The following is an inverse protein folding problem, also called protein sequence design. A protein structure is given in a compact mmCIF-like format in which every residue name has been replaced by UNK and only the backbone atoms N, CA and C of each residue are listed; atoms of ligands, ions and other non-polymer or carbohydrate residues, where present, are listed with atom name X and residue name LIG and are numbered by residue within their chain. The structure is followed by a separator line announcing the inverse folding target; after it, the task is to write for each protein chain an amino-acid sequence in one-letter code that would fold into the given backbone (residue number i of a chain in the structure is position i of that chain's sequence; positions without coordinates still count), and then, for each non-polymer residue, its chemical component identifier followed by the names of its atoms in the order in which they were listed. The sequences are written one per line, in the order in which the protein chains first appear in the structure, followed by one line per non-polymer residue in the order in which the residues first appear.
data_IF_163255497156
#
_entry.id   IF_163255497156
#
_cell.length_a   1.000
_cell.length_b   1.000
_cell.length_c   1.000
_cell.angle_alpha   90.00
_cell.angle_beta   90.00
_cell.angle_gamma   90.00
#
_symmetry.space_group_name_H-M   'P 1'
#
loop_
_entity.id
_entity.type
_entity.pdbx_description
1 polymer ?
#
# COMPACT_ATOMS: atom_id res chain seq x y z
N UNK A 1 -6.61 -17.54 37.31
CA UNK A 1 -6.61 -15.79 36.37
C UNK A 1 -7.73 -16.61 35.71
N UNK A 2 -9.25 -15.80 36.16
CA UNK A 2 -10.10 -16.16 35.29
C UNK A 2 -10.58 -15.57 34.13
N UNK A 3 -10.13 -16.20 32.87
CA UNK A 3 -10.92 -15.38 31.82
C UNK A 3 -12.23 -14.81 31.80
N UNK A 4 -12.49 -13.75 32.00
CA UNK A 4 -13.87 -13.16 32.15
C UNK A 4 -14.76 -13.52 30.76
N UNK A 5 -15.92 -14.00 31.02
CA UNK A 5 -16.37 -14.24 29.75
C UNK A 5 -16.73 -13.03 29.09
N UNK A 6 -16.28 -13.19 27.60
CA UNK A 6 -16.56 -12.33 26.19
C UNK A 6 -17.88 -11.52 26.78
N UNK A 7 -17.60 -10.69 26.98
CA UNK A 7 -18.74 -9.66 27.46
C UNK A 7 -19.65 -9.10 26.13
N UNK A 8 -21.18 -10.27 26.25
CA UNK A 8 -21.91 -10.18 24.98
C UNK A 8 -22.64 -8.96 25.18
N UNK A 9 -22.92 -7.82 24.28
CA UNK A 9 -23.40 -7.16 24.07
C UNK A 9 -25.41 -7.70 23.78
N UNK A 10 -25.91 -6.85 24.66
CA UNK A 10 -27.50 -6.95 24.36
C UNK A 10 -27.98 -6.61 22.98
N UNK A 11 -28.70 -7.30 22.84
CA UNK A 11 -29.20 -7.26 21.30
C UNK A 11 -29.90 -5.87 21.09
N UNK A 12 -30.32 -4.86 22.05
CA UNK A 12 -30.91 -3.30 22.29
C UNK A 12 -29.61 -2.61 21.30
N UNK A 13 -28.30 -2.69 21.77
CA UNK A 13 -27.30 -2.23 21.21
C UNK A 13 -26.82 -2.05 19.62
N UNK A 14 -27.83 -3.24 19.27
CA UNK A 14 -27.16 -4.08 17.83
C UNK A 14 -28.15 -3.51 16.68
N UNK A 15 -28.61 -2.05 16.88
CA UNK A 15 -29.44 -1.36 15.75
C UNK A 15 -28.53 -2.10 14.46
N UNK A 16 -29.93 -2.30 13.22
CA UNK A 16 -29.43 -2.23 11.76
C UNK A 16 -30.18 -1.51 11.12
N UNK A 17 -29.33 -0.58 10.41
CA UNK A 17 -29.30 0.26 9.57
C UNK A 17 -29.14 0.26 7.89
N UNK A 18 -30.36 -0.17 6.92
CA UNK A 18 -29.99 -0.57 5.62
C UNK A 18 -29.73 0.81 4.56
N UNK A 19 -28.69 0.94 4.10
CA UNK A 19 -27.88 1.94 3.15
C UNK A 19 -27.53 1.19 1.90
N UNK A 20 -28.57 1.38 1.24
CA UNK A 20 -28.29 0.70 -0.21
C UNK A 20 -26.57 1.72 -0.92
N UNK A 21 -26.62 2.81 -0.56
CA UNK A 21 -25.86 3.23 -1.10
C UNK A 21 -24.34 3.42 -0.67
N UNK A 22 -24.11 3.63 0.67
CA UNK A 22 -22.92 3.09 1.10
C UNK A 22 -22.53 1.28 1.16
N UNK A 23 -23.62 0.50 1.20
CA UNK A 23 -22.84 -0.72 0.79
C UNK A 23 -22.55 -1.06 -0.64
N UNK A 24 -23.24 -0.48 -1.74
CA UNK A 24 -22.83 -0.28 -2.92
C UNK A 24 -21.44 0.36 -3.34
N UNK A 25 -21.23 2.05 -2.89
CA UNK A 25 -19.99 2.41 -2.68
C UNK A 25 -18.74 1.18 -2.07
N UNK A 26 -19.31 0.63 -1.15
CA UNK A 26 -17.97 -0.44 -0.63
C UNK A 26 -17.53 -1.44 -1.31
N UNK A 27 -18.89 -2.17 -2.00
CA UNK A 27 -18.34 -2.96 -2.96
C UNK A 27 -17.46 -2.62 -4.00
N UNK A 28 -17.91 -1.91 -4.92
CA UNK A 28 -17.73 -1.27 -5.56
C UNK A 28 -15.92 -0.61 -5.36
N UNK A 29 -15.53 -0.37 -4.34
CA UNK A 29 -14.02 0.14 -3.72
C UNK A 29 -13.76 -1.20 -3.74
N UNK A 30 -14.36 -2.22 -3.04
CA UNK A 30 -13.27 -3.85 -2.69
C UNK A 30 -13.06 -4.48 -4.54
N UNK A 31 -13.78 -4.15 -5.40
CA UNK A 31 -13.56 -5.14 -6.93
C UNK A 31 -12.94 -3.57 -7.34
N UNK A 32 -12.76 -2.43 -6.95
CA UNK A 32 -11.39 -1.66 -7.34
C UNK A 32 -10.11 -2.25 -7.17
N UNK A 33 -10.22 -2.07 -5.59
CA UNK A 33 -8.79 -2.69 -5.36
C UNK A 33 -8.37 -3.95 -5.69
N UNK A 34 -9.02 -4.98 -5.98
CA UNK A 34 -9.23 -6.27 -6.36
C UNK A 34 -8.16 -6.34 -7.52
N UNK A 35 -8.93 -5.61 -8.73
CA UNK A 35 -8.85 -5.06 -10.20
C UNK A 35 -7.08 -4.16 -10.25
N UNK A 36 -6.80 -3.91 -9.12
CA UNK A 36 -5.87 -2.56 -9.16
C UNK A 36 -4.70 -3.55 -8.74
N UNK A 37 -4.91 -4.33 -7.70
CA UNK A 37 -3.89 -5.42 -7.33
C UNK A 37 -3.30 -6.47 -7.79
N UNK A 38 -4.36 -7.44 -8.37
CA UNK A 38 -4.45 -7.92 -9.20
C UNK A 38 -3.36 -8.70 -10.48
N UNK A 39 -3.29 -7.83 -11.35
CA UNK A 39 -2.21 -7.89 -12.04
C UNK A 39 -0.95 -7.69 -11.56
N UNK A 40 -0.66 -6.88 -10.74
CA UNK A 40 0.82 -6.48 -9.87
C UNK A 40 0.78 -7.99 -9.52
N UNK A 41 0.35 -8.49 -9.00
CA UNK A 41 0.21 -10.48 -8.17
C UNK A 41 0.69 -11.14 -9.11
N UNK A 42 0.30 -11.01 -10.00
CA UNK A 42 -0.10 -12.24 -11.48
C UNK A 42 1.49 -11.59 -11.80
N UNK A 43 2.11 -10.35 -12.63
CA UNK A 43 3.38 -10.07 -12.71
C UNK A 43 4.40 -10.68 -12.61
N UNK A 44 4.43 -10.31 -10.86
CA UNK A 44 5.10 -11.26 -9.91
C UNK A 44 5.31 -12.51 -9.80
N UNK A 45 4.12 -13.13 -9.94
CA UNK A 45 3.94 -14.68 -9.89
C UNK A 45 4.68 -15.13 -11.51
N UNK A 46 4.05 -14.30 -12.30
CA UNK A 46 4.32 -14.86 -13.98
C UNK A 46 5.91 -14.60 -14.38
N UNK A 47 6.53 -13.77 -13.75
CA UNK A 47 7.82 -13.59 -14.35
C UNK A 47 8.64 -13.78 -13.61
N UNK A 48 8.62 -14.35 -12.20
CA UNK A 48 9.40 -15.12 -11.15
C UNK A 48 10.26 -14.42 -10.51
N UNK A 49 10.06 -13.11 -10.12
CA UNK A 49 11.56 -12.31 -9.92
C UNK A 49 10.26 -11.21 -9.27
N UNK A 50 11.45 -10.42 -8.37
CA UNK A 50 10.62 -9.31 -7.61
C UNK A 50 11.48 -8.41 -7.86
N UNK A 51 12.42 -7.80 -8.59
CA UNK A 51 13.06 -6.85 -9.21
C UNK A 51 12.32 -5.69 -9.63
N UNK A 52 13.14 -4.85 -8.86
CA UNK A 52 12.65 -3.10 -9.01
C UNK A 52 11.49 -3.10 -7.62
N UNK A 53 11.17 -3.64 -6.95
CA UNK A 53 10.61 -3.85 -5.81
C UNK A 53 11.33 -3.12 -4.31
N UNK A 54 11.12 -2.13 -3.61
CA UNK A 54 11.58 -1.70 -2.54
C UNK A 54 11.47 -2.38 -1.36
N UNK A 55 12.12 -2.92 -0.57
CA UNK A 55 11.95 -3.67 0.39
C UNK A 55 11.53 -2.55 2.06
N UNK A 56 11.95 -1.74 1.74
CA UNK A 56 11.54 -0.42 2.79
C UNK A 56 10.32 -0.07 2.71
N UNK A 57 10.09 -0.14 0.97
CA UNK A 57 8.90 0.71 0.79
C UNK A 57 7.50 -0.61 1.71
N UNK A 58 8.04 -1.90 1.19
CA UNK A 58 7.26 -2.94 1.45
C UNK A 58 7.02 -2.87 3.45
N UNK A 59 8.38 -2.66 3.76
CA UNK A 59 8.22 -2.80 5.44
C UNK A 59 7.39 -1.67 5.81
N UNK A 60 7.69 -0.83 5.17
CA UNK A 60 6.86 0.57 6.26
C UNK A 60 4.85 0.29 5.53
N UNK A 61 4.55 0.08 4.29
CA UNK A 61 3.73 0.15 4.02
C UNK A 61 3.11 -0.81 4.40
N UNK A 62 3.62 -2.65 4.35
CA UNK A 62 2.71 -3.89 5.34
C UNK A 62 2.69 -2.92 7.16
N UNK A 63 3.52 -2.82 7.89
CA UNK A 63 3.20 -2.09 8.89
C UNK A 63 1.94 -1.52 9.53
N UNK A 64 2.53 -0.05 8.13
CA UNK A 64 1.22 0.81 8.51
C UNK A 64 -0.09 0.34 7.80
N UNK A 65 -0.62 -0.82 6.73
CA UNK A 65 -1.51 -1.58 6.89
C UNK A 65 -2.17 -2.03 7.68
N UNK A 66 -1.61 -2.85 8.29
CA UNK A 66 -1.38 -4.19 9.96
C UNK A 66 -1.97 -3.07 10.31
N UNK A 67 -1.35 -1.70 11.24
CA UNK A 67 -1.81 -0.80 11.90
C UNK A 67 -3.49 -0.17 11.68
N UNK A 68 -3.20 0.32 10.75
CA UNK A 68 -4.61 0.92 10.08
C UNK A 68 -5.90 -0.01 10.19
N UNK A 69 -5.18 -1.68 10.16
CA UNK A 69 -6.07 -2.70 9.96
C UNK A 69 -7.14 -2.87 11.02
N UNK A 70 -5.85 -3.25 12.28
CA UNK A 70 -5.99 -3.24 13.42
C UNK A 70 -6.80 -2.40 14.41
N UNK A 71 -6.93 -1.03 13.84
CA UNK A 71 -7.47 0.57 14.31
C UNK A 71 -9.05 0.15 13.78
N UNK A 72 -9.45 -0.08 12.71
CA UNK A 72 -10.90 -0.29 12.23
C UNK A 72 -11.44 -1.54 13.38
N UNK A 73 -10.69 -2.89 13.34
CA UNK A 73 -10.92 -4.32 14.20
C UNK A 73 -11.61 -3.55 15.46
N UNK A 74 -10.52 -2.49 15.76
CA UNK A 74 -10.58 -1.99 17.44
C UNK A 74 -12.30 -1.41 17.50
N UNK A 75 -12.43 -0.41 16.65
CA UNK A 75 -13.24 0.66 16.88
C UNK A 75 -14.49 0.00 16.32
N UNK A 76 -14.30 -0.55 15.18
CA UNK A 76 -16.02 -1.88 14.87
C UNK A 76 -16.05 -2.86 15.88
N UNK A 77 -15.32 -3.42 16.83
CA UNK A 77 -15.08 -4.48 17.88
C UNK A 77 -17.22 -4.91 18.19
N UNK A 78 -17.79 -3.70 18.60
CA UNK A 78 -19.15 -3.53 18.86
C UNK A 78 -19.90 -4.07 17.72
N UNK A 79 -19.82 -3.86 16.42
CA UNK A 79 -20.16 -3.88 15.51
C UNK A 79 -20.03 -5.47 14.94
N UNK A 80 -18.91 -6.25 14.85
CA UNK A 80 -18.34 -7.30 14.77
C UNK A 80 -19.50 -8.05 15.57
N UNK A 81 -19.52 -8.17 17.35
CA UNK A 81 -19.86 -9.08 18.18
C UNK A 81 -21.43 -8.89 17.45
N UNK A 82 -21.96 -7.42 17.05
CA UNK A 82 -23.66 -7.97 16.68
C UNK A 82 -23.57 -8.73 15.66
N UNK A 83 -22.88 -9.28 15.07
CA UNK A 83 -23.22 -9.99 13.70
C UNK A 83 -23.51 -11.15 14.50
N UNK A 84 -23.99 -11.70 15.24
CA UNK A 84 -24.47 -12.66 15.93
C UNK A 84 -25.96 -12.72 16.17
N UNK A 85 -26.74 -11.33 15.80
CA UNK A 85 -28.25 -11.28 15.70
C UNK A 85 -28.23 -10.88 14.49
N UNK A 86 -28.00 -10.88 13.69
CA UNK A 86 -27.98 -10.31 12.24
C UNK A 86 -27.51 -11.03 11.25
N UNK A 87 -28.56 -11.10 10.20
CA UNK A 87 -28.42 -12.06 9.06
C UNK A 87 -27.43 -12.03 8.27
N UNK A 88 -26.65 -12.88 7.64
CA UNK A 88 -25.32 -12.92 7.12
C UNK A 88 -25.28 -12.08 5.97
N UNK A 89 -25.91 -11.27 5.95
CA UNK A 89 -26.07 -10.39 4.43
C UNK A 89 -25.95 -9.05 5.25
N UNK A 90 -27.12 -8.68 6.20
CA UNK A 90 -26.63 -7.52 7.23
C UNK A 90 -25.61 -7.18 7.96
N UNK A 91 -24.76 -7.95 8.09
CA UNK A 91 -23.71 -8.05 9.17
C UNK A 91 -22.35 -7.66 7.93
N UNK A 92 -22.24 -8.64 6.49
CA UNK A 92 -21.55 -8.02 5.22
C UNK A 92 -22.13 -6.51 4.94
N UNK A 93 -22.73 -5.88 4.69
CA UNK A 93 -23.31 -4.53 4.79
C UNK A 93 -22.65 -3.32 6.18
N UNK A 94 -22.59 -4.17 7.24
CA UNK A 94 -22.37 -3.35 8.80
C UNK A 94 -21.02 -3.38 8.75
N UNK A 95 -20.52 -4.49 7.91
CA UNK A 95 -18.78 -4.56 8.16
C UNK A 95 -18.12 -3.99 7.26
N UNK A 96 -18.47 -2.95 6.31
CA UNK A 96 -18.30 -2.53 5.08
C UNK A 96 -16.67 -1.79 5.03
N UNK A 97 -16.20 -0.99 6.55
CA UNK A 97 -15.21 -0.74 6.45
C UNK A 97 -14.01 -1.65 6.91
N UNK A 98 -14.19 -2.50 7.65
CA UNK A 98 -13.41 -4.15 7.87
C UNK A 98 -13.07 -4.91 6.80
N UNK A 99 -14.12 -4.82 5.57
CA UNK A 99 -14.14 -5.00 4.30
C UNK A 99 -12.86 -4.35 3.31
N UNK A 100 -13.44 -3.39 3.42
CA UNK A 100 -12.10 -2.60 2.63
C UNK A 100 -10.94 -2.40 2.69
N UNK A 101 -10.95 -2.00 3.83
CA UNK A 101 -9.42 -1.77 4.94
C UNK A 101 -8.95 -3.26 4.71
N UNK A 102 -9.81 -4.04 4.61
CA UNK A 102 -9.40 -5.99 5.36
C UNK A 102 -8.78 -6.21 3.77
N UNK A 103 -9.32 -6.40 2.58
CA UNK A 103 -9.18 -6.36 1.24
C UNK A 103 -7.38 -5.41 1.10
N UNK A 104 -7.40 -4.33 1.65
CA UNK A 104 -6.50 -3.38 1.31
C UNK A 104 -4.96 -4.61 2.00
N UNK A 105 -5.33 -4.36 3.01
CA UNK A 105 -4.17 -5.08 4.18
C UNK A 105 -3.67 -6.23 3.92
N UNK A 106 -3.96 -7.36 3.24
CA UNK A 106 -4.48 -8.44 3.07
C UNK A 106 -3.40 -8.47 1.42
N UNK A 107 -4.34 -7.70 0.31
CA UNK A 107 -3.02 -7.90 -1.05
C UNK A 107 -2.13 -7.13 -0.83
N UNK A 108 -2.04 -5.76 -0.04
CA UNK A 108 -0.35 -5.36 0.11
C UNK A 108 0.34 -6.03 0.67
N UNK A 109 0.01 -7.06 1.92
CA UNK A 109 0.90 -7.99 2.54
C UNK A 109 1.14 -9.09 1.55
N UNK A 110 0.28 -9.53 0.77
CA UNK A 110 0.80 -10.43 -0.12
C UNK A 110 2.02 -9.99 -1.47
N UNK A 111 2.10 -8.85 -1.36
CA UNK A 111 2.80 -8.14 -2.26
C UNK A 111 4.21 -7.92 -1.61
N UNK A 112 4.29 -8.40 -0.25
CA UNK A 112 5.14 -8.20 0.55
C UNK A 112 5.54 -9.71 0.67
N UNK A 113 4.78 -10.90 0.69
CA UNK A 113 5.22 -12.21 0.51
C UNK A 113 5.60 -12.63 -0.48
N UNK A 114 4.89 -12.45 -1.74
CA UNK A 114 5.04 -12.39 -3.31
C UNK A 114 6.47 -11.67 -3.43
N UNK A 115 7.12 -11.00 -2.99
CA UNK A 115 8.57 -10.20 -3.10
C UNK A 115 9.74 -11.40 -2.34
N UNK A 116 9.16 -11.57 -1.45
CA UNK A 116 10.10 -12.40 -0.25
C UNK A 116 10.49 -13.66 -0.58
N UNK A 117 9.65 -14.20 -1.61
CA UNK A 117 9.11 -15.63 -1.81
C UNK A 117 10.37 -15.71 -3.27
N UNK A 118 9.73 -14.62 -4.34
CA UNK A 118 10.01 -14.62 -5.58
C UNK A 118 11.42 -13.23 -5.95
N UNK A 119 12.15 -12.92 -4.80
CA UNK A 119 13.80 -12.53 -4.85
C UNK A 119 14.50 -13.19 -5.40
N UNK A 120 15.32 -12.37 -6.60
CA UNK A 120 16.12 -12.62 -7.53
C UNK A 120 17.11 -13.40 -6.78
N UNK A 121 17.76 -15.19 -7.33
CA UNK A 121 18.45 -15.81 -6.66
C UNK A 121 19.95 -15.07 -6.76
N UNK A 122 20.13 -14.48 -7.89
CA UNK A 122 21.71 -13.76 -8.27
C UNK A 122 21.96 -12.19 -7.39
N UNK A 123 20.92 -12.15 -6.60
CA UNK A 123 20.71 -10.70 -5.47
C UNK A 123 21.00 -10.89 -4.54
N UNK A 124 20.89 -12.52 -4.41
CA UNK A 124 21.17 -12.89 -2.64
C UNK A 124 22.53 -13.18 -2.05
N UNK A 125 23.63 -13.18 -3.16
CA UNK A 125 24.72 -13.23 -2.64
C UNK A 125 25.94 -12.49 -3.10
N UNK A 126 26.75 -11.79 -2.87
CA UNK A 126 27.96 -11.11 -3.28
C UNK A 126 29.10 -11.70 -3.10
N UNK A 127 30.27 -11.93 -3.77
CA UNK A 127 31.51 -12.96 -3.60
C UNK A 127 32.22 -11.04 -3.12
N UNK A 128 33.15 -11.31 -1.71
CA UNK A 128 34.14 -10.37 -1.06
C UNK A 128 34.82 -10.54 -1.02
N UNK A 129 35.87 -9.99 -1.62
CA UNK A 129 37.41 -10.49 -1.70
C UNK A 129 37.84 -9.79 -0.75
N UNK A 130 38.56 -10.08 0.40
CA UNK A 130 39.42 -9.31 1.24
C UNK A 130 41.32 -9.93 0.72
N UNK A 131 41.73 -9.01 1.44
CA UNK A 131 43.27 -9.43 0.95
C UNK A 131 43.20 -9.05 2.73
N UNK A 132 44.23 -10.60 3.22
CA UNK A 132 44.34 -10.94 4.43
C UNK A 132 45.47 -10.17 4.95
N UNK A 133 46.41 -9.86 4.20
CA UNK A 133 47.65 -9.05 4.79
C UNK A 133 47.64 -8.11 3.24
N UNK A 134 48.48 -7.11 4.11
CA UNK A 134 48.50 -5.37 3.40
C UNK A 134 49.56 -5.71 2.10
N UNK A 135 50.52 -6.62 2.48
CA UNK A 135 51.97 -6.81 1.62
C UNK A 135 52.29 -8.41 0.73
N UNK A 136 51.08 -8.72 0.71
CA UNK A 136 50.77 -9.78 -0.24
C UNK A 136 49.65 -9.83 -1.22
N UNK A 137 49.96 -9.88 -2.08
CA UNK A 137 48.92 -10.13 -3.54
C UNK A 137 48.57 -11.35 -3.60
N UNK A 138 48.96 -12.65 -3.32
CA UNK A 138 49.09 -13.87 -3.62
C UNK A 138 47.55 -14.40 -2.44
N UNK A 139 47.65 -13.63 -1.46
CA UNK A 139 46.59 -14.16 -0.64
C UNK A 139 45.32 -13.34 -0.65
N UNK A 140 44.42 -13.82 -1.29
CA UNK A 140 42.94 -13.26 -1.77
C UNK A 140 41.99 -14.77 -1.38
N UNK A 141 41.44 -13.84 -0.02
CA UNK A 141 40.07 -15.02 0.38
C UNK A 141 38.92 -14.74 0.37
N UNK A 142 37.56 -15.07 -1.05
CA UNK A 142 36.82 -14.97 -1.60
C UNK A 142 35.42 -15.36 0.15
N UNK A 143 34.95 -14.37 0.42
CA UNK A 143 33.73 -15.22 1.32
C UNK A 143 32.19 -14.95 0.22
N UNK A 144 31.67 -15.53 0.37
CA UNK A 144 30.09 -16.06 0.10
C UNK A 144 29.26 -15.44 0.88
N UNK A 145 29.03 -13.82 1.12
CA UNK A 145 28.44 -13.41 2.23
C UNK A 145 26.78 -12.52 1.50
N UNK A 146 25.75 -12.56 2.36
CA UNK A 146 24.79 -12.17 2.37
C UNK A 146 24.78 -10.36 1.76
N UNK A 147 24.37 -10.20 -0.02
CA UNK A 147 23.92 -8.66 -0.15
C UNK A 147 23.32 -8.07 0.76
N UNK A 148 23.73 -6.40 0.61
CA UNK A 148 22.77 -5.74 1.77
C UNK A 148 21.33 -5.72 1.36
N UNK A 149 20.75 -6.08 0.15
CA UNK A 149 19.39 -5.80 -0.35
C UNK A 149 18.73 -6.99 -0.18
N UNK A 150 18.80 -8.76 0.39
CA UNK A 150 18.87 -10.03 0.81
C UNK A 150 18.75 -9.40 2.26
N UNK A 151 19.89 -8.76 2.98
CA UNK A 151 19.76 -8.30 4.52
C UNK A 151 18.88 -7.42 4.28
N UNK A 152 18.04 -6.34 4.28
CA UNK A 152 17.04 -5.32 3.87
C UNK A 152 15.84 -6.22 3.83
N UNK A 153 15.90 -7.26 2.64
CA UNK A 153 14.76 -7.91 2.39
C UNK A 153 14.22 -8.57 3.43
N UNK A 154 15.01 -9.25 4.01
CA UNK A 154 15.08 -10.12 5.27
C UNK A 154 14.70 -9.21 6.43
N UNK A 155 15.53 -8.54 6.63
CA UNK A 155 15.08 -7.45 7.83
C UNK A 155 13.60 -6.94 7.76
N UNK A 156 13.07 -6.35 6.26
CA UNK A 156 11.77 -5.81 6.03
C UNK A 156 10.57 -7.05 6.45
N UNK A 157 10.87 -8.24 5.98
CA UNK A 157 10.06 -9.30 6.41
C UNK A 157 9.87 -10.14 7.78
N UNK A 158 11.08 -10.33 8.12
CA UNK A 158 10.81 -10.21 10.01
C UNK A 158 10.22 -9.43 10.79
N UNK A 159 10.61 -7.89 10.36
CA UNK A 159 10.74 -6.33 11.45
C UNK A 159 8.79 -6.71 11.23
N UNK A 160 7.91 -6.98 10.15
CA UNK A 160 6.69 -6.95 9.41
C UNK A 160 5.78 -7.99 10.42
N UNK A 161 6.52 -9.20 10.80
CA UNK A 161 6.33 -10.30 11.05
C UNK A 161 6.09 -10.08 12.56
N UNK A 162 7.27 -10.06 13.08
CA UNK A 162 7.16 -9.38 14.41
C UNK A 162 6.25 -8.47 14.90
N UNK A 163 5.58 -7.55 14.08
CA UNK A 163 5.41 -6.08 14.78
C UNK A 163 3.40 -6.64 14.35
N UNK A 164 3.19 -7.36 13.26
CA UNK A 164 2.24 -8.05 13.08
C UNK A 164 1.54 -8.70 14.40
N UNK A 165 2.64 -10.10 14.70
CA UNK A 165 2.32 -10.70 15.77
C UNK A 165 1.85 -9.73 17.14
N UNK A 166 2.50 -8.77 17.38
CA UNK A 166 2.78 -8.01 18.59
C UNK A 166 1.40 -6.89 18.56
N UNK A 167 1.23 -6.17 17.30
CA UNK A 167 -0.10 -5.76 17.39
C UNK A 167 -1.35 -6.33 17.86
N UNK A 168 -1.17 -7.39 16.88
CA UNK A 168 -2.58 -8.59 16.96
C UNK A 168 -2.83 -8.77 18.35
N UNK A 169 -1.51 -9.49 19.10
CA UNK A 169 -1.91 -9.81 20.57
C UNK A 169 -2.49 -9.01 21.03
N UNK A 170 -1.97 -7.89 21.26
CA UNK A 170 -2.16 -6.59 22.26
C UNK A 170 -3.56 -6.33 21.44
N UNK A 171 -3.84 -6.00 20.53
CA UNK A 171 -5.81 -5.73 20.15
C UNK A 171 -6.21 -6.93 20.88
N UNK A 172 -5.99 -8.32 20.45
CA UNK A 172 -6.99 -9.04 21.15
C UNK A 172 -6.91 -9.02 22.36
N UNK A 173 -6.00 -9.33 22.86
CA UNK A 173 -5.68 -9.26 24.41
C UNK A 173 -6.50 -7.73 25.27
N UNK A 174 -6.67 -6.74 25.13
CA UNK A 174 -7.39 -5.74 25.26
C UNK A 174 -8.97 -5.74 24.93
N UNK A 175 -9.09 -6.26 23.86
CA UNK A 175 -10.52 -6.29 23.68
C UNK A 175 -11.11 -7.22 23.92
N UNK A 176 -10.59 -8.58 24.52
CA UNK A 176 -11.33 -9.66 25.09
C UNK A 176 -11.14 -9.79 27.08
N UNK A 177 -10.56 -8.97 26.92
CA UNK A 177 -9.96 -8.73 28.76
C UNK A 177 -10.86 -7.50 29.38
N UNK A 178 -10.77 -6.23 28.61
CA UNK A 178 -11.50 -5.15 28.62
C UNK A 178 -12.78 -5.27 28.90
N UNK A 179 -13.51 -4.87 29.64
CA UNK A 179 -15.17 -4.99 29.46
C UNK A 179 -15.41 -3.31 29.33
N UNK A 180 -16.03 -3.29 28.17
CA UNK A 180 -16.15 -1.63 27.79
C UNK A 180 -17.38 -1.29 28.72
N UNK A 181 -17.78 -0.37 29.52
CA UNK A 181 -18.63 0.24 30.48
C UNK A 181 -19.57 0.31 29.18
N UNK A 182 -21.29 -0.27 29.26
CA UNK A 182 -22.30 0.23 28.89
C UNK A 182 -23.17 0.15 30.37
N UNK A 183 -24.50 1.29 30.04
CA UNK A 183 -25.51 1.50 30.89
C UNK A 183 -26.05 0.65 31.51
N UNK A 184 -25.97 0.01 32.78
CA UNK A 184 -27.23 -1.25 33.48
C UNK A 184 -28.65 -0.85 33.41
N UNK A 185 -29.32 -1.73 32.98
CA UNK A 185 -30.64 -1.72 33.08
C UNK A 185 -31.29 -1.31 34.66
N UNK A 186 -32.70 -0.28 34.66
CA UNK A 186 -33.07 0.00 33.57
C UNK A 186 -32.33 1.07 32.33
N UNK A 187 -32.58 0.95 31.28
CA UNK A 187 -31.67 1.98 30.49
C UNK A 187 -32.95 3.07 29.82
N UNK A 188 -32.45 4.18 30.29
CA UNK A 188 -32.81 5.41 29.63
C UNK A 188 -34.71 5.29 28.66
N UNK A 189 -35.44 6.03 29.47
CA UNK A 189 -36.89 5.43 28.74
C UNK A 189 -36.87 6.10 27.37
N UNK A 190 -37.03 5.56 26.15
CA UNK A 190 -37.31 5.83 24.66
C UNK A 190 -38.14 7.25 25.09
N UNK A 191 -37.64 8.38 24.52
CA UNK A 191 -38.58 9.47 24.17
C UNK A 191 -39.96 9.10 23.04
N UNK A 192 -41.60 9.40 23.65
CA UNK A 192 -42.97 8.69 23.07
C UNK A 192 -42.76 8.58 21.52
N UNK A 193 -41.42 8.99 20.88
CA UNK A 193 -41.44 9.22 19.42
C UNK A 193 -41.66 7.29 19.23
N UNK A 194 -42.23 7.24 17.24
CA UNK A 194 -42.33 6.00 17.10
C UNK A 194 -41.15 5.39 16.52
N UNK A 195 -39.93 5.81 16.88
CA UNK A 195 -38.71 5.76 16.44
C UNK A 195 -38.27 4.86 17.67
N UNK A 196 -38.00 3.65 16.72
CA UNK A 196 -37.07 2.30 17.75
C UNK A 196 -36.01 2.94 18.37
N UNK A 197 -35.93 2.64 19.88
CA UNK A 197 -34.81 3.29 21.44
C UNK A 197 -33.48 3.18 20.72
N UNK A 198 -32.90 4.18 19.74
CA UNK A 198 -31.73 4.67 19.72
C UNK A 198 -30.72 5.06 20.88
N UNK A 199 -30.58 4.16 21.53
CA UNK A 199 -29.18 3.88 22.68
C UNK A 199 -27.99 4.16 21.95
N UNK A 200 -27.56 4.94 22.83
CA UNK A 200 -26.09 5.04 22.58
C UNK A 200 -25.17 4.45 22.31
N UNK A 201 -24.39 4.32 20.92
CA UNK A 201 -23.54 2.82 20.92
C UNK A 201 -22.30 2.89 21.89
N UNK A 202 -22.48 1.84 22.62
CA UNK A 202 -21.01 1.46 23.55
C UNK A 202 -19.88 2.00 23.26
N UNK A 203 -19.10 2.69 24.11
CA UNK A 203 -17.67 3.26 23.76
C UNK A 203 -16.97 2.89 24.61
N UNK A 204 -16.03 2.37 23.43
CA UNK A 204 -14.35 2.07 24.26
C UNK A 204 -14.31 2.17 24.99
N UNK A 205 -13.50 1.27 26.11
CA UNK A 205 -12.99 1.75 27.92
C UNK A 205 -11.53 3.00 26.85
N UNK A 206 -10.81 3.24 27.89
CA UNK A 206 -9.83 4.41 27.78
C UNK A 206 -8.96 3.89 27.09
N UNK A 207 -8.60 2.85 27.53
CA UNK A 207 -7.10 1.85 27.04
C UNK A 207 -7.49 1.13 25.49
N UNK A 208 -8.98 0.86 25.37
CA UNK A 208 -8.87 0.38 23.96
C UNK A 208 -9.08 1.78 23.46
N UNK A 209 -9.46 3.06 23.81
CA UNK A 209 -9.73 4.45 22.91
C UNK A 209 -8.23 4.82 22.37
N UNK A 210 -7.61 4.37 23.34
CA UNK A 210 -5.79 5.00 23.64
C UNK A 210 -5.43 4.16 22.43
N UNK A 211 -5.20 2.65 22.47
CA UNK A 211 -4.41 2.01 21.57
C UNK A 211 -5.05 2.08 20.27
N UNK A 212 -6.48 1.98 19.83
CA UNK A 212 -6.92 1.97 18.77
C UNK A 212 -5.99 3.61 18.24
N UNK A 213 -6.08 4.76 19.05
CA UNK A 213 -5.40 6.13 18.66
C UNK A 213 -4.15 5.81 17.78
N UNK A 214 -3.54 5.23 18.75
CA UNK A 214 -1.80 4.63 18.64
C UNK A 214 -1.91 4.25 17.41
N UNK A 215 -2.54 2.94 16.77
CA UNK A 215 -2.74 2.07 15.62
C UNK A 215 -2.63 3.27 14.75
N UNK A 216 -3.92 4.25 14.80
CA UNK A 216 -4.14 4.87 13.48
C UNK A 216 -2.84 5.96 13.69
N UNK A 217 -2.70 6.50 14.30
CA UNK A 217 -1.41 7.46 14.33
C UNK A 217 -0.17 6.86 13.74
N UNK A 218 0.06 5.82 14.25
CA UNK A 218 1.00 5.34 13.85
C UNK A 218 1.10 4.99 12.61
N UNK A 219 -0.10 4.35 11.93
CA UNK A 219 -0.74 4.06 10.70
C UNK A 219 -0.36 5.36 9.53
N UNK A 220 -0.44 6.11 9.92
CA UNK A 220 -0.39 7.31 9.23
C UNK A 220 0.99 8.11 9.53
N UNK A 221 1.34 8.33 10.03
CA UNK A 221 2.84 8.67 10.37
C UNK A 221 3.36 7.55 9.44
N UNK A 222 3.53 6.00 9.19
CA UNK A 222 4.57 5.11 8.76
C UNK A 222 4.04 5.38 6.97
N UNK A 223 2.81 5.55 6.57
CA UNK A 223 2.61 6.28 5.08
C UNK A 223 3.38 7.34 4.68
N UNK A 224 3.28 8.51 5.63
CA UNK A 224 3.83 9.64 5.49
C UNK A 224 4.93 9.94 4.97
N UNK A 225 6.09 8.96 6.01
CA UNK A 225 7.54 8.56 5.85
C UNK A 225 7.47 7.79 4.26
N UNK A 226 6.38 6.35 3.94
CA UNK A 226 6.32 5.45 3.27
C UNK A 226 6.49 6.40 1.19
N UNK A 227 5.79 7.19 1.63
CA UNK A 227 5.52 8.49 -0.03
C UNK A 227 6.44 9.23 0.23
N UNK A 228 6.80 10.17 0.86
CA UNK A 228 7.43 11.04 0.94
C UNK A 228 8.81 10.68 0.28
N UNK A 229 9.53 9.89 0.18
CA UNK A 229 10.90 9.66 -1.01
C UNK A 229 10.57 10.16 -2.42
N UNK A 230 9.06 9.41 -2.82
CA UNK A 230 8.47 9.37 -4.03
C UNK A 230 8.31 11.02 -4.25
N UNK A 231 8.22 11.60 -3.58
CA UNK A 231 7.27 12.96 -3.75
C UNK A 231 8.61 13.92 -4.00
N UNK A 232 9.27 13.67 -2.63
CA UNK A 232 10.99 14.53 -3.11
C UNK A 232 11.65 14.43 -4.60
N UNK A 233 12.11 12.59 -4.63
CA UNK A 233 12.67 12.81 -6.07
C UNK A 233 12.21 12.83 -7.03
N UNK A 234 10.28 12.97 -7.26
CA UNK A 234 10.31 13.72 -8.49
C UNK A 234 10.08 15.46 -8.59
N UNK A 235 9.80 16.13 -7.23
CA UNK A 235 10.06 17.51 -6.93
C UNK A 235 11.69 17.78 -7.22
N UNK A 236 12.54 16.93 -6.89
CA UNK A 236 14.03 17.12 -7.64
C UNK A 236 14.22 16.71 -9.01
N UNK A 237 13.34 16.16 -9.65
CA UNK A 237 13.88 15.41 -11.28
C UNK A 237 13.02 16.57 -12.13
N UNK A 238 12.21 17.09 -11.49
CA UNK A 238 11.55 18.24 -12.43
C UNK A 238 11.23 17.55 -13.88
N UNK A 239 10.90 15.98 -13.87
CA UNK A 239 10.06 15.50 -15.08
C UNK A 239 9.46 13.99 -14.42
N UNK A 240 8.66 13.89 -15.38
CA UNK A 240 7.60 12.55 -14.67
C UNK A 240 8.42 11.53 -14.56
N UNK A 241 8.99 10.79 -16.25
CA UNK A 241 9.96 10.09 -15.71
C UNK A 241 8.91 8.75 -16.21
N UNK A 242 9.61 7.41 -15.34
CA UNK A 242 8.46 6.71 -15.50
C UNK A 242 7.18 6.16 -14.66
N UNK A 243 6.49 7.08 -14.26
CA UNK A 243 5.66 7.21 -13.83
C UNK A 243 4.18 7.15 -14.36
N UNK A 244 3.51 6.47 -13.75
CA UNK A 244 1.88 5.65 -14.18
C UNK A 244 1.00 6.89 -13.46
N UNK A 245 1.34 7.89 -14.88
CA UNK A 245 -0.14 9.47 -14.63
C UNK A 245 -1.51 8.29 -14.21
N UNK A 246 -1.49 8.01 -15.55
CA UNK A 246 -3.25 7.01 -15.23
C UNK A 246 -3.55 6.34 -14.03
N UNK A 247 -2.95 5.56 -13.62
CA UNK A 247 -2.81 4.75 -12.47
C UNK A 247 -2.99 6.07 -11.20
N UNK A 248 -2.36 7.24 -10.88
CA UNK A 248 -2.66 7.91 -9.96
C UNK A 248 -4.66 8.99 -10.33
N UNK A 249 -4.48 9.07 -11.62
CA UNK A 249 -5.80 9.46 -11.79
C UNK A 249 -6.89 8.68 -11.44
N UNK A 250 -6.73 7.55 -11.61
CA UNK A 250 -7.81 6.25 -11.19
C UNK A 250 -7.75 6.05 -9.18
N UNK A 251 -6.56 6.35 -8.76
CA UNK A 251 -6.59 5.99 -7.16
C UNK A 251 -6.64 7.66 -6.49
N UNK A 252 -6.78 8.46 -6.80
CA UNK A 252 -6.77 9.37 -6.55
C UNK A 252 -8.70 10.29 -5.58
N UNK A 253 -9.20 9.88 -6.57
CA UNK A 253 -10.75 9.81 -6.65
C UNK A 253 -11.24 8.48 -5.40
N UNK A 254 -10.32 7.08 -5.80
CA UNK A 254 -10.86 6.30 -4.96
C UNK A 254 -10.23 6.64 -3.43
N UNK A 255 -9.14 6.56 -3.47
CA UNK A 255 -8.72 7.19 -2.29
C UNK A 255 -9.99 8.56 -1.35
N UNK A 256 -10.04 9.35 -1.95
CA UNK A 256 -11.51 10.41 -1.46
C UNK A 256 -12.89 9.53 -1.09
N UNK A 257 -12.80 8.36 -2.05
CA UNK A 257 -14.35 8.13 -1.93
C UNK A 257 -13.82 6.77 -0.68
N UNK A 258 -12.95 6.47 -0.56
CA UNK A 258 -13.03 5.27 0.37
C UNK A 258 -12.24 6.01 1.68
N UNK A 259 -11.70 7.38 2.15
CA UNK A 259 -11.78 8.06 3.08
C UNK A 259 -13.52 8.60 3.59
N UNK A 260 -14.26 8.68 2.55
CA UNK A 260 -15.28 8.94 3.05
C UNK A 260 -16.15 8.06 3.63
N UNK A 261 -16.00 6.81 2.81
CA UNK A 261 -16.72 5.63 2.71
C UNK A 261 -16.24 5.35 4.71
N UNK A 262 -14.92 5.50 4.95
CA UNK A 262 -15.06 4.72 6.49
C UNK A 262 -15.25 5.90 7.60
N UNK A 263 -15.19 7.24 6.91
CA UNK A 263 -15.93 8.31 7.73
C UNK A 263 -17.16 8.65 8.25
N UNK A 264 -17.85 7.86 7.61
CA UNK A 264 -19.56 7.83 7.79
C UNK A 264 -19.75 6.61 7.96
N UNK A 265 -19.19 5.57 8.49
CA UNK A 265 -19.93 4.06 9.51
C UNK A 265 -19.57 4.50 10.96
N UNK A 266 -20.71 3.82 11.24
CA UNK A 266 -20.55 3.57 12.67
C UNK A 266 -19.97 3.52 13.57
N UNK A 267 -19.41 3.71 14.70
CA UNK A 267 -18.38 3.12 15.50
C UNK A 267 -16.96 3.57 15.11
N UNK A 268 -16.57 4.23 13.50
CA UNK A 268 -15.16 4.92 13.13
C UNK A 268 -15.16 5.91 13.89
N UNK A 269 -13.90 6.70 13.95
CA UNK A 269 -13.48 8.30 14.31
C UNK A 269 -12.31 8.81 13.37
N UNK A 270 -12.25 9.68 13.44
CA UNK A 270 -10.79 10.26 12.77
C UNK A 270 -9.32 9.52 12.62
N UNK A 271 -9.31 8.54 13.26
CA UNK A 271 -7.99 7.71 13.29
C UNK A 271 -8.24 6.45 12.82
N UNK A 272 -9.87 6.34 12.18
CA UNK A 272 -10.08 5.07 11.54
C UNK A 272 -9.48 5.34 9.74
N UNK A 273 -9.64 6.81 9.46
CA UNK A 273 -9.13 7.26 8.24
C UNK A 273 -8.48 8.05 8.01
N UNK A 274 -7.64 8.58 9.12
CA UNK A 274 -6.71 9.52 8.60
C UNK A 274 -5.59 8.78 8.13
N UNK A 275 -4.92 7.39 8.11
CA UNK A 275 -3.73 7.04 7.32
C UNK A 275 -4.49 6.83 5.55
N UNK A 276 -5.34 6.70 5.26
CA UNK A 276 -5.95 6.63 3.69
C UNK A 276 -5.78 8.02 3.07
N UNK A 277 -6.52 9.43 4.22
CA UNK A 277 -6.42 10.48 3.88
C UNK A 277 -4.72 11.30 3.26
N UNK A 278 -4.01 10.55 4.81
CA UNK A 278 -2.83 10.96 4.53
C UNK A 278 -2.09 10.63 3.07
N UNK A 279 -2.07 9.10 2.85
CA UNK A 279 -2.35 8.41 1.49
C UNK A 279 -2.91 9.23 0.36
N UNK A 280 -3.81 9.54 0.20
CA UNK A 280 -4.72 10.29 -0.66
C UNK A 280 -3.84 11.41 -0.80
N UNK A 281 -3.81 12.56 0.29
CA UNK A 281 -3.29 13.84 -0.03
C UNK A 281 -1.78 13.55 -0.77
N UNK A 282 -0.94 12.82 -0.08
CA UNK A 282 0.71 12.41 -0.65
C UNK A 282 0.18 12.15 -1.86
N UNK A 283 -0.42 10.94 -2.90
CA UNK A 283 -1.07 10.89 -3.66
C UNK A 283 -1.35 11.83 -4.82
N UNK A 284 -2.13 12.31 -4.31
CA UNK A 284 -2.64 13.60 -4.97
C UNK A 284 -1.75 14.92 -5.53
N UNK A 285 -0.70 15.21 -3.88
CA UNK A 285 -0.09 16.12 -4.65
C UNK A 285 1.07 15.62 -5.40
N UNK A 286 1.59 14.15 -5.23
CA UNK A 286 2.50 13.72 -6.29
C UNK A 286 1.93 13.75 -7.89
N UNK A 287 0.34 13.28 -7.89
CA UNK A 287 -0.71 13.53 -9.21
C UNK A 287 -0.62 14.99 -9.75
N UNK A 288 -0.35 16.21 -9.25
CA UNK A 288 -0.80 17.36 -9.08
C UNK A 288 0.72 17.76 -9.60
N UNK A 289 1.96 17.20 -9.11
CA UNK A 289 2.88 18.01 -9.43
C UNK A 289 3.72 17.07 -11.20
N UNK A 290 2.98 15.91 -10.95
CA UNK A 290 2.90 15.35 -12.61
C UNK A 290 2.45 16.15 -13.31
N UNK A 291 0.92 16.15 -13.28
CA UNK A 291 0.54 17.12 -14.13
C UNK A 291 1.16 18.41 -14.78
N UNK A 292 1.82 19.05 -13.53
CA UNK A 292 2.26 20.59 -13.72
C UNK A 292 3.68 20.00 -14.29
N UNK A 293 4.39 18.98 -14.03
CA UNK A 293 5.39 19.09 -15.38
C UNK A 293 5.21 19.11 -16.57
N UNK A 294 3.85 17.60 -17.00
CA UNK A 294 3.74 17.36 -17.99
C UNK A 294 3.44 18.83 -19.46
N UNK A 295 3.02 19.18 -17.99
CA UNK A 295 2.57 21.08 -19.01
C UNK A 295 3.43 21.57 -19.41
N UNK A 296 4.90 21.54 -18.40
CA UNK A 296 5.80 22.29 -18.46
C UNK A 296 6.50 21.67 -19.38
N UNK A 297 6.97 20.23 -19.67
CA UNK A 297 7.71 19.53 -20.91
C UNK A 297 7.32 19.77 -21.79
N UNK A 298 5.92 19.85 -22.15
CA UNK A 298 5.19 20.11 -23.28
C UNK A 298 5.14 21.79 -23.61
N UNK A 299 5.23 22.19 -22.76
CA UNK A 299 5.66 23.56 -23.12
C UNK A 299 7.38 24.11 -23.65
N UNK A 300 7.99 22.78 -23.19
CA UNK A 300 9.59 22.67 -23.67
C UNK A 300 10.13 22.34 -24.63
N UNK A 301 9.11 21.20 -25.19
CA UNK A 301 9.59 20.17 -26.27
C UNK A 301 10.36 19.16 -26.00
N UNK A 302 10.40 18.34 -24.50
CA UNK A 302 11.03 17.54 -23.96
C UNK A 302 10.02 16.48 -23.72
N UNK A 303 10.62 15.50 -23.86
CA UNK A 303 10.23 14.08 -23.24
C UNK A 303 10.15 13.95 -21.81
N UNK A 304 9.14 12.74 -21.07
CA UNK A 304 9.18 12.58 -20.26
C UNK A 304 10.40 12.19 -19.12
N UNK A 305 11.67 12.45 -19.99
CA UNK A 305 12.98 12.19 -19.23
C UNK A 305 13.84 13.56 -18.97
N UNK A 306 12.93 14.45 -19.84
CA UNK A 306 14.02 15.74 -20.44
C UNK A 306 14.68 16.06 -21.22
N UNK A 307 14.48 15.10 -21.93
CA UNK A 307 15.09 15.46 -23.59
C UNK A 307 14.57 15.97 -25.04
N UNK A 308 15.19 16.74 -25.64
CA UNK A 308 14.74 17.49 -26.54
C UNK A 308 14.10 16.12 -27.58
N UNK A 309 12.89 16.62 -27.89
CA UNK A 309 11.84 15.39 -29.14
C UNK A 309 12.14 15.73 -30.30
N UNK A 310 12.98 16.98 -30.83
CA UNK A 310 13.42 17.20 -32.08
C UNK A 310 15.23 16.37 -32.88
N UNK A 311 15.88 15.82 -31.37
CA UNK A 311 17.58 15.06 -31.43
C UNK A 311 17.04 13.66 -32.53
N UNK A 312 16.25 13.50 -33.30
CA UNK A 312 15.96 11.91 -33.34
C UNK A 312 15.83 12.05 -35.46
N UNK A 313 16.24 13.11 -35.95
CA UNK A 313 15.69 13.51 -37.33
C UNK A 313 16.97 13.90 -38.11
N UNK A 314 18.39 13.67 -37.54
CA UNK A 314 19.61 13.83 -37.89
C UNK A 314 20.21 13.06 -38.67
N UNK A 315 20.36 12.09 -38.06
CA UNK A 315 21.74 10.78 -38.12
C UNK A 315 20.60 9.44 -38.95
N UNK A 316 19.28 10.07 -39.90
CA UNK A 316 18.88 8.88 -40.57
C UNK A 316 19.12 9.24 -42.04
N UNK A 317 20.16 10.18 -42.43
CA UNK A 317 20.36 10.58 -43.92
C UNK A 317 21.85 9.64 -44.35
N UNK A 318 21.90 9.16 -43.54
CA UNK A 318 23.45 7.97 -44.05
C UNK A 318 23.01 6.49 -44.08
N UNK A 319 22.44 6.25 -44.34
CA UNK A 319 22.08 4.61 -44.79
C UNK A 319 20.55 4.92 -46.02
N UNK A 320 20.20 5.62 -47.02
CA UNK A 320 19.62 5.08 -48.69
C UNK A 320 20.57 4.02 -49.67
N UNK A 321 20.54 2.90 -49.20
CA UNK A 321 20.76 1.95 -50.21
C UNK A 321 19.80 0.36 -50.23
N UNK A 322 18.60 0.10 -51.03
CA UNK A 322 18.53 -1.14 -51.44
C UNK A 322 16.64 -1.33 -50.82
N UNK A 323 15.79 -1.19 -51.62
CA UNK A 323 14.82 -1.73 -52.33
C UNK A 323 13.41 -2.62 -50.75
N UNK A 324 12.20 -2.74 -51.65
CA UNK A 324 11.08 -2.34 -51.67
C UNK A 324 9.95 -3.07 -51.10
N UNK A 325 8.93 -2.15 -51.44
CA UNK A 325 7.39 -2.26 -50.36
C UNK A 325 6.72 -3.64 -50.60
N UNK A 326 6.17 -4.28 -50.18
CA UNK A 326 4.63 -4.86 -50.09
C UNK A 326 4.33 -5.30 -48.88
N UNK A 327 2.59 -4.79 -48.82
CA UNK A 327 1.69 -5.61 -47.78
C UNK A 327 1.57 -5.04 -46.59
N UNK A 328 0.58 -4.89 -45.53
CA UNK A 328 -0.16 -4.95 -44.52
C UNK A 328 -1.38 -5.82 -44.82
N UNK A 329 -2.29 -6.29 -43.58
CA UNK A 329 -2.24 -6.07 -41.99
C UNK A 329 -2.18 -6.80 -41.12
N UNK A 330 -1.95 -6.54 -39.93
CA UNK A 330 -2.48 -7.27 -38.37
C UNK A 330 -1.33 -7.81 -37.43
N UNK A 331 -1.50 -8.16 -36.13
CA UNK A 331 -1.56 -7.28 -35.01
C UNK A 331 -0.66 -7.52 -34.05
N UNK A 332 -0.45 -6.10 -33.54
CA UNK A 332 0.64 -6.24 -32.67
C UNK A 332 0.88 -7.24 -31.20
N UNK A 333 1.51 -8.15 -31.18
CA UNK A 333 2.20 -8.73 -30.36
C UNK A 333 4.02 -8.27 -30.56
N UNK A 334 4.16 -8.03 -29.29
CA UNK A 334 6.00 -7.50 -28.87
C UNK A 334 6.33 -7.02 -27.89
N UNK A 335 6.48 -7.74 -26.61
CA UNK A 335 7.67 -8.17 -26.44
C UNK A 335 8.78 -6.61 -25.77
N UNK A 336 8.65 -6.49 -24.14
CA UNK A 336 10.21 -5.66 -24.16
C UNK A 336 10.84 -6.40 -23.61
N UNK A 337 11.92 -7.35 -24.19
CA UNK A 337 12.91 -8.09 -23.93
C UNK A 337 13.83 -8.02 -24.89
N UNK A 338 14.66 -7.01 -25.16
CA UNK A 338 16.25 -7.16 -25.84
C UNK A 338 16.91 -6.24 -24.69
N UNK A 339 18.22 -6.95 -24.34
CA UNK A 339 19.40 -6.17 -24.38
C UNK A 339 20.35 -5.82 -25.18
N UNK A 340 20.73 -4.82 -25.34
CA UNK A 340 21.46 -4.06 -26.30
C UNK A 340 23.06 -3.86 -26.00
N UNK A 341 23.76 -4.63 -26.26
CA UNK A 341 25.53 -4.77 -26.13
C UNK A 341 25.92 -4.49 -27.76
N UNK A 342 26.45 -3.49 -28.55
CA UNK A 342 27.06 -3.55 -29.22
C UNK A 342 27.78 -2.01 -29.23
N UNK A 343 28.92 -2.08 -28.68
CA UNK A 343 30.35 -1.25 -28.81
C UNK A 343 30.14 0.21 -29.40
N UNK A 344 30.77 1.26 -28.20
CA UNK A 344 31.96 1.89 -28.08
C UNK A 344 31.70 3.27 -27.53
N UNK A 345 33.37 3.30 -26.39
CA UNK A 345 33.04 4.12 -25.01
C UNK A 345 32.70 5.80 -25.70
N UNK A 346 31.48 6.03 -24.54
CA UNK A 346 31.81 7.71 -24.49
C UNK A 346 30.99 8.05 -23.14
N UNK A 347 32.02 8.76 -22.13
CA UNK A 347 30.97 9.36 -21.39
C UNK A 347 29.13 9.65 -21.45
N UNK A 348 28.44 8.64 -20.11
CA UNK A 348 26.90 9.12 -20.35
C UNK A 348 27.13 8.32 -18.64
N UNK A 349 26.93 9.70 -17.53
CA UNK A 349 26.69 9.27 -16.03
C UNK A 349 25.18 8.41 -15.97
N UNK A 350 25.25 7.37 -15.31
CA UNK A 350 24.19 6.78 -15.26
C UNK A 350 22.72 7.28 -14.75
N UNK A 351 21.70 7.58 -14.70
CA UNK A 351 20.77 7.54 -14.62
C UNK A 351 20.60 7.01 -13.18
N UNK A 352 19.73 8.01 -12.44
CA UNK A 352 19.93 7.52 -10.83
C UNK A 352 19.07 6.85 -11.09
N UNK A 353 18.77 5.56 -10.60
CA UNK A 353 17.62 4.62 -10.06
C UNK A 353 17.23 5.06 -8.84
N UNK A 354 15.74 4.50 -8.59
CA UNK A 354 14.66 4.96 -7.48
C UNK A 354 15.20 4.08 -6.52
N UNK A 355 16.29 2.87 -6.70
CA UNK A 355 16.85 2.14 -5.83
C UNK A 355 18.12 3.15 -4.50
N UNK A 356 18.59 4.06 -5.48
CA UNK A 356 19.99 4.81 -4.78
C UNK A 356 19.62 5.48 -3.80
N UNK A 357 18.21 5.63 -3.65
CA UNK A 357 17.52 6.76 -2.48
C UNK A 357 17.90 6.66 -1.25
N UNK A 358 17.62 5.35 -0.96
CA UNK A 358 17.72 3.96 0.27
C UNK A 358 18.86 3.41 0.43
N UNK A 359 19.84 3.91 -0.35
CA UNK A 359 21.46 2.52 -0.39
C UNK A 359 22.03 3.63 0.44
N UNK A 360 21.96 4.73 0.97
CA UNK A 360 22.53 6.01 0.94
C UNK A 360 21.89 5.84 3.13
#
# INVERSE_FOLDING_TARGET
MAISSVQDYPREFCPYQHDTFTALLTGGLCVGLVLSYLPQHYKIIHSKTSQGLNPIFLLLGSTSAASGMLNVITLQWVVIQCCKYLSPGNCIESLGAVWIVGLQWLFFTTVLVLFLVYFPPHLKYVNVTSHTVPWSHDMVTTEHVASTEWRLATFAGVTTLVHLLFITFTTFFLILTENTPHPSPPYPIPSPDPTPPNYPPPYPSHRIALWATFLGVLSAVLAAIQYTPQLWTTWKAKTVGALSIPMMCIQTPGAILMVWSIAVRPGTNWTSWITYATAGIMQGSLLIMCLCWKVRQGKLDIDDFGRPRHSDHTDAHASDAAAPSSTAPAPATHNETTPLLGHSANSAQPAKNWYEFWKN
#
